data_IF_614610353375
#
_entry.id   IF_614610353375
#
_cell.length_a   1.000
_cell.length_b   1.000
_cell.length_c   1.000
_cell.angle_alpha   90.00
_cell.angle_beta   90.00
_cell.angle_gamma   90.00
#
_symmetry.space_group_name_H-M   'P 1'
#
loop_
_entity.id
_entity.type
_entity.pdbx_description
1 polymer ?
#
# COMPACT_ATOMS: atom_id res chain seq x y z
N UNK A 1 -27.77 -0.29 -19.20
CA UNK A 1 -26.63 -0.78 -20.19
C UNK A 1 -26.47 -2.28 -19.88
N UNK A 2 -26.35 -3.19 -21.15
CA UNK A 2 -26.35 -4.86 -20.87
C UNK A 2 -24.64 -5.14 -21.09
N UNK A 3 -24.16 -6.04 -20.67
CA UNK A 3 -23.26 -6.69 -20.56
C UNK A 3 -22.64 -6.64 -22.08
N UNK A 4 -23.38 -7.23 -22.95
CA UNK A 4 -22.56 -6.85 -24.47
C UNK A 4 -22.57 -5.36 -25.03
N UNK A 5 -23.13 -4.78 -24.84
CA UNK A 5 -23.22 -2.87 -24.97
C UNK A 5 -22.31 -2.48 -23.98
N UNK A 6 -21.80 -3.11 -22.76
CA UNK A 6 -20.52 -2.20 -22.07
C UNK A 6 -19.68 -3.16 -22.61
N UNK A 7 -19.37 -4.23 -23.27
CA UNK A 7 -18.04 -4.65 -23.91
C UNK A 7 -17.87 -3.97 -24.84
N UNK A 8 -18.74 -3.57 -25.76
CA UNK A 8 -18.28 -2.61 -26.82
C UNK A 8 -17.99 -1.63 -26.34
N UNK A 9 -18.40 -0.55 -25.62
CA UNK A 9 -18.00 0.99 -25.29
C UNK A 9 -17.05 1.19 -24.42
N UNK A 10 -16.53 0.17 -23.66
CA UNK A 10 -15.54 -0.28 -22.99
C UNK A 10 -14.33 -1.13 -22.99
N UNK A 11 -14.55 -2.04 -24.34
CA UNK A 11 -13.71 -2.71 -24.84
C UNK A 11 -12.75 -3.15 -24.04
N UNK A 12 -14.00 -4.11 -22.65
CA UNK A 12 -13.45 -5.01 -21.83
C UNK A 12 -14.30 -6.39 -22.33
N UNK A 13 -13.49 -7.15 -22.17
CA UNK A 13 -14.12 -8.76 -22.89
C UNK A 13 -15.18 -8.90 -21.96
N UNK A 14 -16.79 -9.78 -22.45
CA UNK A 14 -17.34 -10.12 -21.89
C UNK A 14 -17.73 -10.67 -20.90
N UNK A 15 -16.74 -12.11 -20.94
CA UNK A 15 -16.29 -12.62 -19.98
C UNK A 15 -15.71 -12.08 -18.90
N UNK A 16 -14.58 -11.14 -18.60
CA UNK A 16 -14.24 -10.18 -17.33
C UNK A 16 -15.59 -9.34 -16.98
N UNK A 17 -16.27 -8.97 -17.77
CA UNK A 17 -17.77 -8.26 -17.00
C UNK A 17 -18.45 -9.41 -16.50
N UNK A 18 -18.74 -10.66 -16.82
CA UNK A 18 -19.29 -11.83 -16.38
C UNK A 18 -18.74 -12.49 -14.80
N UNK A 19 -17.80 -12.73 -15.28
CA UNK A 19 -16.85 -12.97 -13.80
C UNK A 19 -16.94 -11.72 -12.77
N UNK A 20 -16.95 -10.49 -13.20
CA UNK A 20 -16.96 -9.41 -12.10
C UNK A 20 -18.25 -9.34 -11.20
N UNK A 21 -19.15 -9.55 -12.02
CA UNK A 21 -20.70 -9.86 -11.63
C UNK A 21 -20.81 -10.47 -10.92
N UNK A 22 -20.30 -11.98 -11.44
CA UNK A 22 -20.61 -13.58 -10.48
C UNK A 22 -19.56 -13.02 -9.39
N UNK A 23 -18.35 -12.44 -9.00
CA UNK A 23 -17.88 -12.35 -7.85
C UNK A 23 -18.23 -11.25 -7.11
N UNK A 24 -19.45 -10.60 -7.17
CA UNK A 24 -19.76 -9.33 -6.86
C UNK A 24 -18.84 -8.03 -6.49
N UNK A 25 -17.55 -8.32 -7.23
CA UNK A 25 -16.30 -7.27 -7.10
C UNK A 25 -16.35 -6.52 -7.87
N UNK A 26 -16.64 -5.22 -7.30
CA UNK A 26 -16.63 -3.86 -8.56
C UNK A 26 -15.71 -3.19 -8.47
N UNK A 27 -15.19 -3.36 -6.86
CA UNK A 27 -13.68 -2.50 -6.18
C UNK A 27 -12.86 -2.78 -7.19
N UNK A 28 -12.03 -1.25 -7.32
CA UNK A 28 -10.68 -1.69 -8.30
C UNK A 28 -9.44 -1.60 -7.33
N UNK A 29 -9.45 -3.07 -7.50
CA UNK A 29 -8.28 -3.71 -6.84
C UNK A 29 -7.06 -3.46 -7.85
N UNK A 30 -6.09 -2.99 -6.79
CA UNK A 30 -4.37 -3.23 -7.30
C UNK A 30 -4.05 -4.45 -7.47
N UNK A 31 -3.65 -4.82 -8.76
CA UNK A 31 -3.37 -5.90 -9.25
C UNK A 31 -1.60 -6.32 -9.21
N UNK A 32 -1.36 -5.71 -8.27
CA UNK A 32 0.08 -5.78 -7.64
C UNK A 32 0.05 -6.50 -6.36
N UNK A 33 0.88 -6.77 -5.64
CA UNK A 33 1.81 -7.28 -4.22
C UNK A 33 0.35 -5.71 -3.20
N UNK A 34 -0.37 -7.20 -2.36
CA UNK A 34 -0.98 -5.56 -1.65
C UNK A 34 0.21 -5.49 -0.62
N UNK A 35 -0.57 -4.18 -0.40
CA UNK A 35 0.81 -3.11 0.48
C UNK A 35 1.00 -4.12 1.71
N UNK A 36 2.11 -4.19 2.48
CA UNK A 36 2.49 -4.87 3.89
C UNK A 36 2.03 -4.75 4.93
N UNK A 37 1.62 -2.96 5.16
CA UNK A 37 1.30 -2.29 6.64
C UNK A 37 -0.11 -2.31 6.52
N UNK A 38 -0.80 -2.72 5.31
CA UNK A 38 -2.14 -2.50 4.96
C UNK A 38 -2.55 -0.91 4.52
N UNK A 39 -3.40 -0.58 4.02
CA UNK A 39 -3.86 -0.02 3.05
C UNK A 39 -4.29 1.71 4.13
N UNK A 40 -4.98 1.10 5.05
CA UNK A 40 -5.46 1.70 6.10
C UNK A 40 -4.09 2.51 6.72
N UNK A 41 -2.87 1.60 6.78
CA UNK A 41 -1.91 2.06 7.67
C UNK A 41 -0.91 2.78 7.23
N UNK A 42 -0.88 2.35 5.73
CA UNK A 42 -0.07 3.15 4.56
C UNK A 42 -0.44 4.65 4.49
N UNK A 43 -1.67 4.87 4.26
CA UNK A 43 -2.54 5.73 4.43
C UNK A 43 -2.13 6.92 5.56
N UNK A 44 -2.31 6.50 6.93
CA UNK A 44 -1.81 7.17 7.96
C UNK A 44 -0.64 7.38 8.04
N UNK A 45 0.49 6.78 7.46
CA UNK A 45 1.80 7.05 7.02
C UNK A 45 2.34 8.06 6.41
N UNK A 46 1.67 8.25 5.19
CA UNK A 46 1.75 9.07 4.39
C UNK A 46 0.98 10.57 5.06
N UNK A 47 -0.42 10.24 5.58
CA UNK A 47 -0.44 11.74 5.90
C UNK A 47 0.45 12.19 7.12
N UNK A 48 1.37 11.54 7.95
CA UNK A 48 1.95 11.69 8.78
C UNK A 48 3.58 12.51 8.73
N UNK A 49 4.01 11.67 6.82
CA UNK A 49 5.25 12.07 6.46
C UNK A 49 4.56 13.92 5.48
N UNK A 50 3.69 13.95 5.51
CA UNK A 50 2.76 15.02 4.68
C UNK A 50 2.51 16.06 5.55
N UNK A 51 2.44 15.78 7.07
CA UNK A 51 2.19 16.93 7.85
C UNK A 51 3.80 17.26 8.19
N UNK A 52 4.66 16.17 8.64
CA UNK A 52 6.34 16.88 8.84
C UNK A 52 6.59 17.90 7.26
N UNK A 53 6.05 17.34 5.90
CA UNK A 53 6.64 17.63 5.07
C UNK A 53 6.17 19.70 5.29
N UNK A 54 4.79 19.83 5.72
CA UNK A 54 4.05 21.26 5.94
C UNK A 54 4.57 22.02 6.84
N UNK A 55 5.58 21.16 7.99
CA UNK A 55 6.23 21.90 8.94
C UNK A 55 7.47 22.47 8.50
N UNK A 56 8.03 22.19 7.62
CA UNK A 56 9.19 22.30 7.32
C UNK A 56 10.32 21.31 7.34
N UNK A 57 10.14 19.96 7.45
CA UNK A 57 10.78 19.26 7.72
C UNK A 57 10.53 18.08 6.17
N UNK A 58 11.61 18.43 5.71
CA UNK A 58 11.93 17.41 4.11
C UNK A 58 12.58 16.35 4.59
N UNK A 59 11.37 14.96 4.48
CA UNK A 59 12.16 13.62 5.53
C UNK A 59 12.84 12.91 4.35
N UNK A 60 14.19 12.67 4.66
CA UNK A 60 15.07 11.66 3.41
C UNK A 60 14.70 10.35 3.26
N UNK A 61 15.00 9.71 2.47
CA UNK A 61 14.31 8.01 2.20
C UNK A 61 14.81 7.48 3.66
N UNK A 62 15.73 7.39 4.12
CA UNK A 62 16.42 6.88 4.81
C UNK A 62 15.30 7.56 6.53
N UNK A 63 14.92 8.30 6.80
CA UNK A 63 13.90 8.71 7.87
C UNK A 63 12.70 8.14 7.44
N UNK A 64 12.09 8.10 6.25
CA UNK A 64 11.18 7.77 5.89
C UNK A 64 11.12 6.10 6.32
N UNK A 65 11.84 5.15 5.55
CA UNK A 65 12.01 3.82 5.97
C UNK A 65 11.89 3.65 7.74
N UNK A 66 13.42 4.30 8.46
CA UNK A 66 13.51 4.21 9.84
C UNK A 66 11.37 4.80 10.50
N UNK A 67 10.76 5.40 9.90
CA UNK A 67 9.54 5.60 10.57
C UNK A 67 8.37 4.90 9.95
N UNK A 68 8.58 4.14 8.96
CA UNK A 68 8.05 2.88 8.37
C UNK A 68 8.50 1.72 9.47
N UNK A 69 9.67 1.65 9.47
CA UNK A 69 9.62 0.29 10.49
C UNK A 69 8.93 0.59 11.82
N UNK A 70 9.64 1.62 12.64
CA UNK A 70 8.91 1.97 13.66
C UNK A 70 7.43 2.10 14.02
N UNK A 71 6.26 2.11 12.63
CA UNK A 71 5.43 2.47 12.52
C UNK A 71 5.04 0.62 12.55
N UNK A 72 5.45 0.04 11.75
CA UNK A 72 5.49 -1.58 11.39
C UNK A 72 5.86 -2.38 13.02
N UNK A 73 7.00 -1.61 13.56
CA UNK A 73 6.85 -2.21 15.55
C UNK A 73 5.98 -2.01 16.34
N UNK A 74 5.31 -1.13 16.25
CA UNK A 74 4.21 -1.02 16.94
C UNK A 74 3.02 -1.40 16.61
N UNK A 75 2.48 -1.75 15.65
CA UNK A 75 1.12 -2.88 14.85
C UNK A 75 1.71 -3.98 15.01
N UNK A 76 3.19 -4.50 15.86
CA UNK A 76 3.11 -5.96 15.92
C UNK A 76 3.37 -6.48 14.40
N UNK A 77 2.98 -6.06 13.39
CA UNK A 77 3.79 -6.81 11.98
C UNK A 77 4.67 -7.62 11.97
N UNK A 78 5.16 -8.80 11.55
CA UNK A 78 5.81 -9.33 11.79
C UNK A 78 7.28 -8.61 10.63
N UNK A 79 8.46 -8.98 11.05
CA UNK A 79 9.67 -8.26 10.16
C UNK A 79 10.05 -8.40 8.58
N UNK A 80 8.44 -8.96 8.25
CA UNK A 80 9.01 -10.03 7.04
C UNK A 80 9.38 -8.45 5.85
N UNK A 81 9.24 -7.35 6.58
CA UNK A 81 9.10 -6.05 5.37
C UNK A 81 10.53 -5.71 5.16
N UNK A 82 11.60 -5.69 5.65
CA UNK A 82 13.22 -5.08 5.45
C UNK A 82 14.26 -5.66 6.09
N UNK A 83 15.02 -6.86 5.60
CA UNK A 83 16.17 -7.28 5.52
C UNK A 83 17.01 -6.14 6.24
N UNK A 84 17.82 -5.72 6.87
CA UNK A 84 18.53 -5.15 7.32
C UNK A 84 19.00 -5.48 8.87
N UNK A 85 19.72 -6.14 9.10
CA UNK A 85 20.25 -6.22 10.84
C UNK A 85 21.81 -5.88 10.43
N UNK A 86 21.37 -4.36 10.49
CA UNK A 86 22.41 -3.27 10.88
C UNK A 86 22.74 -3.63 12.25
N UNK A 87 23.82 -4.69 12.83
CA UNK A 87 24.03 -4.98 14.17
C UNK A 87 25.15 -3.79 14.49
N UNK A 88 24.56 -2.89 15.14
CA UNK A 88 25.72 -1.52 15.82
C UNK A 88 26.18 -2.38 16.78
N UNK A 89 27.40 -2.46 17.11
CA UNK A 89 28.19 -3.11 17.52
C UNK A 89 28.50 -2.02 19.06
N UNK A 90 27.92 -1.68 20.01
CA UNK A 90 28.12 -0.89 21.00
C UNK A 90 29.35 -1.85 21.54
N UNK A 91 30.32 -0.94 21.01
CA UNK A 91 32.03 -0.99 22.77
C UNK A 91 31.92 -0.27 23.61
N UNK A 92 31.15 -0.64 25.00
CA UNK A 92 31.84 0.12 26.04
C UNK A 92 32.51 -1.40 26.67
#
# INVERSE_FOLDING_TARGET
MGVNEASRVFKIPSRTLRRRIASGNHQKVSGGKLPALGIENEKRLVRHIQKLEKAGFAPNRTTVRTLAYQFAEKLGLEKHFLGTKGKEKRRL
#
